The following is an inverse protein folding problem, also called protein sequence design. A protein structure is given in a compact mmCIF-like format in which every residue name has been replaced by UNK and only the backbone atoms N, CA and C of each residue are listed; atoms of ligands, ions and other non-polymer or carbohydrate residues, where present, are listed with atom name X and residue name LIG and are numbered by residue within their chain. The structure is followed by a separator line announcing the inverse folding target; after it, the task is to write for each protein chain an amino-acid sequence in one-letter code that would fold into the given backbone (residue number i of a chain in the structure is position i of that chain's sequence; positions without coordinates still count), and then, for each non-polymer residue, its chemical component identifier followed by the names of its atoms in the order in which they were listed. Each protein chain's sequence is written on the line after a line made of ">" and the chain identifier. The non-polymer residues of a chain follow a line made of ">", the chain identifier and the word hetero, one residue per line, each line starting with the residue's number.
data_IF_874931778491
#
_entry.id   IF_874931778491
#
_cell.length_a   1.000
_cell.length_b   1.000
_cell.length_c   1.000
_cell.angle_alpha   90.00
_cell.angle_beta   90.00
_cell.angle_gamma   90.00
#
_symmetry.space_group_name_H-M   'P 1'
#
loop_
_entity.id
_entity.type
_entity.pdbx_description
1 polymer ?
#
# COMPACT_ATOMS: atom_id res chain seq x y z
N UNK A 1 8.89 20.84 24.86
CA UNK A 1 9.90 21.06 24.40
C UNK A 1 10.29 20.51 23.04
N UNK A 2 11.18 21.48 22.01
CA UNK A 2 11.52 20.97 20.43
C UNK A 2 12.64 20.41 20.45
N UNK A 3 12.33 19.22 19.22
CA UNK A 3 13.23 18.64 18.83
C UNK A 3 13.81 18.98 17.86
N UNK A 4 14.98 19.21 17.20
CA UNK A 4 15.27 19.94 16.26
C UNK A 4 15.73 19.07 14.95
N UNK A 5 14.75 19.40 14.42
CA UNK A 5 15.04 18.70 12.58
C UNK A 5 16.16 19.41 12.06
N UNK A 6 17.10 18.99 11.76
CA UNK A 6 18.28 19.69 11.03
C UNK A 6 17.88 19.92 9.77
N UNK A 7 17.45 20.99 9.12
CA UNK A 7 17.43 21.40 7.78
C UNK A 7 19.26 21.37 7.45
N UNK A 8 19.54 20.70 6.42
CA UNK A 8 20.90 20.86 5.17
C UNK A 8 20.45 21.14 3.99
N UNK A 9 20.71 22.14 3.61
CA UNK A 9 20.34 22.36 2.49
C UNK A 9 21.86 22.01 1.91
N UNK A 10 21.65 20.97 0.50
CA UNK A 10 22.34 20.25 -0.18
C UNK A 10 22.61 21.64 -1.58
N UNK A 11 23.60 22.44 -1.03
CA UNK A 11 23.54 23.44 -2.76
C UNK A 11 23.67 23.13 -3.55
N UNK A 12 22.59 23.37 -4.64
CA UNK A 12 22.87 22.81 -5.92
C UNK A 12 23.93 24.28 -6.71
N UNK A 13 24.91 24.26 -6.83
CA UNK A 13 26.03 25.16 -7.19
C UNK A 13 26.19 24.89 -9.16
N UNK A 14 25.10 26.07 -9.18
CA UNK A 14 26.22 26.35 -10.99
C UNK A 14 27.11 26.16 -11.32
N UNK A 15 27.97 25.81 -12.25
CA UNK A 15 29.58 26.15 -12.70
C UNK A 15 29.17 27.82 -13.10
N UNK A 16 30.05 28.27 -12.59
CA UNK A 16 30.85 29.21 -13.45
C UNK A 16 32.10 29.25 -12.92
N UNK A 17 33.17 29.72 -13.87
CA UNK A 17 34.57 29.44 -14.32
C UNK A 17 35.40 29.96 -13.31
N UNK A 18 36.63 29.63 -12.45
CA UNK A 18 37.61 30.21 -12.27
C UNK A 18 38.67 30.00 -10.69
N UNK A 19 39.52 30.28 -10.55
CA UNK A 19 40.66 30.18 -9.23
C UNK A 19 40.68 29.30 -8.85
N UNK A 20 42.08 28.82 -8.24
CA UNK A 20 42.23 27.32 -7.49
C UNK A 20 41.86 27.59 -6.09
N UNK A 21 41.62 26.51 -5.40
CA UNK A 21 41.40 26.74 -4.00
C UNK A 21 41.21 25.12 -3.08
N UNK A 22 42.54 24.08 -3.22
CA UNK A 22 42.25 23.19 -2.25
C UNK A 22 41.33 22.24 -1.96
N UNK A 23 41.91 20.40 -1.77
CA UNK A 23 40.62 19.58 -1.99
C UNK A 23 40.50 19.62 -0.60
N UNK A 24 38.47 19.10 -0.66
CA UNK A 24 37.62 19.76 0.40
C UNK A 24 37.34 17.95 0.68
N UNK A 25 38.45 17.38 1.11
CA UNK A 25 38.08 15.88 1.27
C UNK A 25 37.17 15.41 2.57
N UNK A 26 35.90 15.60 1.95
CA UNK A 26 34.56 15.26 3.25
C UNK A 26 33.82 13.94 2.47
N UNK A 27 35.13 12.93 3.10
CA UNK A 27 33.68 11.71 2.91
C UNK A 27 32.50 11.68 3.07
N UNK A 28 31.47 12.26 2.10
CA UNK A 28 30.21 12.66 2.22
C UNK A 28 29.20 10.83 2.38
N UNK A 29 28.92 11.03 4.16
CA UNK A 29 27.83 9.61 4.27
C UNK A 29 26.70 10.07 3.75
N UNK A 30 26.14 9.77 3.00
CA UNK A 30 24.71 10.38 2.39
C UNK A 30 23.79 9.16 3.77
N UNK A 31 23.29 9.43 4.70
CA UNK A 31 22.27 9.23 5.60
C UNK A 31 20.76 9.21 4.86
N UNK A 32 20.33 8.67 4.51
CA UNK A 32 19.12 9.32 3.74
C UNK A 32 18.96 8.14 3.77
N UNK A 33 16.98 7.23 3.82
CA UNK A 33 16.59 6.03 3.22
C UNK A 33 16.15 5.77 2.13
N UNK A 34 16.38 7.15 1.18
CA UNK A 34 16.32 7.43 -0.18
C UNK A 34 17.52 8.04 -0.93
N UNK A 35 18.03 7.26 -1.94
CA UNK A 35 19.24 7.54 -3.01
C UNK A 35 18.16 8.14 -4.03
N UNK A 36 18.09 9.36 -4.51
CA UNK A 36 17.35 9.72 -5.52
C UNK A 36 18.29 9.42 -7.20
N UNK A 37 17.25 8.72 -7.70
CA UNK A 37 17.90 8.30 -9.38
C UNK A 37 18.81 9.66 -9.63
N UNK A 38 20.06 9.44 -10.09
CA UNK A 38 21.07 10.52 -10.35
C UNK A 38 21.97 11.37 -9.86
N UNK A 39 21.68 10.60 -8.24
CA UNK A 39 22.85 11.14 -7.32
C UNK A 39 23.86 10.34 -7.86
N UNK A 40 24.78 11.21 -6.99
CA UNK A 40 26.54 11.05 -7.80
C UNK A 40 27.15 10.98 -6.64
N UNK A 41 27.63 10.04 -6.61
CA UNK A 41 28.74 9.32 -5.29
C UNK A 41 30.10 9.31 -6.10
N UNK A 42 30.84 10.23 -5.95
CA UNK A 42 32.27 10.87 -6.35
C UNK A 42 33.61 9.79 -5.46
N UNK A 43 33.99 9.49 -6.10
CA UNK A 43 34.96 8.34 -5.24
C UNK A 43 36.31 9.02 -5.62
N UNK A 44 37.25 9.87 -4.67
CA UNK A 44 38.65 10.18 -4.56
C UNK A 44 39.65 9.70 -4.91
N UNK A 45 39.64 8.56 -5.20
CA UNK A 45 40.69 7.69 -4.49
C UNK A 45 40.81 6.34 -5.62
N UNK A 46 40.27 6.47 -6.91
CA UNK A 46 39.95 5.56 -7.65
C UNK A 46 40.27 6.29 -9.02
N UNK A 47 41.21 5.61 -9.58
CA UNK A 47 41.22 5.81 -10.66
C UNK A 47 40.62 5.29 -12.10
N UNK A 48 40.19 5.94 -13.46
CA UNK A 48 39.24 5.39 -14.72
C UNK A 48 40.56 4.69 -14.93
N UNK A 49 41.38 4.97 -15.02
CA UNK A 49 42.09 4.21 -15.91
C UNK A 49 43.70 3.98 -14.92
N UNK A 50 44.51 3.38 -15.29
CA UNK A 50 46.02 2.86 -14.27
C UNK A 50 46.78 3.50 -15.09
N UNK A 51 47.46 4.56 -13.81
CA UNK A 51 48.10 5.71 -13.87
C UNK A 51 47.35 7.02 -14.64
N UNK A 52 45.57 7.12 -14.85
CA UNK A 52 45.36 8.06 -14.97
C UNK A 52 44.91 9.21 -13.01
N UNK A 53 44.34 10.20 -13.73
CA UNK A 53 43.79 11.11 -12.39
C UNK A 53 42.72 10.45 -11.79
N UNK A 54 43.26 10.11 -10.10
CA UNK A 54 42.24 9.94 -9.52
C UNK A 54 40.49 10.74 -8.77
N UNK A 55 39.73 9.97 -9.37
CA UNK A 55 38.46 10.63 -9.36
C UNK A 55 37.38 9.91 -10.65
N UNK A 56 36.63 9.20 -9.91
CA UNK A 56 35.43 8.74 -10.60
C UNK A 56 34.26 9.00 -9.92
N UNK A 57 32.98 9.39 -11.10
CA UNK A 57 31.45 9.05 -10.40
C UNK A 57 30.79 7.47 -10.57
N UNK A 58 30.50 7.02 -9.72
CA UNK A 58 29.21 6.00 -9.44
C UNK A 58 28.27 7.27 -9.43
N UNK A 59 27.15 6.78 -10.32
CA UNK A 59 25.76 7.28 -10.02
C UNK A 59 24.73 6.19 -9.65
N UNK A 60 23.73 6.85 -8.89
CA UNK A 60 22.53 5.95 -8.85
C UNK A 60 21.80 5.67 -9.53
N UNK A 61 21.47 4.90 -10.32
CA UNK A 61 21.05 4.60 -12.25
C UNK A 61 19.23 4.45 -11.96
N UNK A 62 18.57 4.28 -10.63
CA UNK A 62 17.02 3.66 -10.52
C UNK A 62 16.97 4.60 -8.84
N UNK A 63 16.00 4.85 -8.54
CA UNK A 63 15.53 5.63 -7.24
C UNK A 63 16.26 4.20 -6.04
N UNK A 64 17.09 4.14 -5.05
CA UNK A 64 17.74 3.57 -4.46
C UNK A 64 17.28 3.73 -2.74
N UNK A 65 17.30 2.57 -2.30
CA UNK A 65 17.25 2.73 -0.33
C UNK A 65 18.26 1.99 0.08
N UNK A 66 18.94 2.44 1.36
CA UNK A 66 19.87 2.20 2.23
C UNK A 66 19.80 2.86 3.46
N UNK A 67 19.91 2.55 4.66
CA UNK A 67 20.00 2.73 6.30
C UNK A 67 20.80 4.10 6.00
N UNK A 68 22.07 3.51 4.95
CA UNK A 68 23.56 4.44 4.99
C UNK A 68 24.45 4.42 3.96
N UNK A 69 25.20 5.03 2.70
CA UNK A 69 25.90 4.91 2.00
C UNK A 69 27.25 5.95 2.16
N UNK A 70 28.41 5.23 2.67
CA UNK A 70 29.57 5.84 2.77
C UNK A 70 30.98 5.82 1.90
N UNK A 71 31.32 6.45 1.07
CA UNK A 71 32.71 6.75 0.51
C UNK A 71 33.27 6.36 0.90
N UNK A 72 34.51 5.36 1.10
CA UNK A 72 35.56 5.27 2.42
C UNK A 72 36.69 4.68 1.91
N UNK A 73 37.22 5.78 0.94
CA UNK A 73 38.71 5.88 -0.20
C UNK A 73 38.13 4.81 -1.27
N UNK A 74 38.85 3.83 -2.09
CA UNK A 74 38.63 2.85 -3.14
C UNK A 74 36.99 1.93 -2.55
N UNK A 75 36.35 1.99 -1.22
CA UNK A 75 35.58 1.21 -0.61
C UNK A 75 33.94 2.51 -1.43
N UNK A 76 32.78 1.33 -1.60
CA UNK A 76 31.58 2.02 -0.81
C UNK A 76 30.72 1.22 -0.19
N UNK A 77 30.63 1.66 0.74
CA UNK A 77 30.32 0.37 2.16
C UNK A 77 28.51 0.89 1.96
N UNK A 78 27.95 -0.15 2.09
CA UNK A 78 26.39 0.72 1.91
C UNK A 78 25.60 -0.18 3.16
N UNK A 79 24.94 0.04 4.16
CA UNK A 79 24.20 -0.53 4.74
C UNK A 79 22.62 -0.77 4.54
N UNK A 80 22.38 -1.68 4.22
CA UNK A 80 21.01 -2.37 3.60
C UNK A 80 19.64 -2.49 4.85
N UNK A 81 18.47 -2.54 4.73
CA UNK A 81 17.69 -2.97 5.31
C UNK A 81 16.87 -4.06 4.67
N UNK A 82 16.33 -5.04 5.11
CA UNK A 82 15.61 -5.93 4.49
C UNK A 82 14.65 -5.48 3.96
N UNK A 83 14.88 -6.18 2.28
CA UNK A 83 14.09 -5.75 1.04
C UNK A 83 14.26 -4.05 0.43
N UNK A 84 15.26 -3.71 1.07
CA UNK A 84 16.09 -2.38 0.22
C UNK A 84 16.64 -2.92 -0.83
N UNK A 85 16.83 -2.29 -2.28
CA UNK A 85 17.10 -2.19 -3.40
C UNK A 85 18.06 -1.27 -3.87
N UNK A 86 19.37 -1.46 -4.07
CA UNK A 86 20.30 -0.21 -4.80
C UNK A 86 20.55 -0.64 -6.53
N UNK A 87 20.69 0.16 -6.92
CA UNK A 87 20.71 0.79 -8.25
C UNK A 87 22.20 1.60 -8.74
N UNK A 88 23.17 1.05 -8.93
CA UNK A 88 24.41 1.80 -9.46
C UNK A 88 25.14 1.50 -11.08
N UNK A 89 25.66 2.33 -11.72
CA UNK A 89 26.03 2.42 -12.89
C UNK A 89 27.39 3.22 -12.62
N UNK A 90 28.37 3.29 -13.84
CA UNK A 90 29.47 4.07 -13.87
C UNK A 90 29.85 4.23 -15.83
N UNK A 91 30.19 5.17 -16.38
CA UNK A 91 30.37 5.54 -17.22
C UNK A 91 31.79 5.40 -17.43
N UNK A 92 32.68 5.54 -16.45
CA UNK A 92 34.21 4.96 -16.49
C UNK A 92 33.87 3.28 -17.12
N UNK A 93 32.58 2.62 -16.83
CA UNK A 93 32.47 1.20 -16.97
C UNK A 93 33.08 0.32 -15.49
N UNK A 94 33.49 0.72 -14.09
CA UNK A 94 33.94 -0.07 -13.38
C UNK A 94 33.40 -1.10 -12.90
N UNK A 95 34.15 -2.32 -12.67
CA UNK A 95 33.74 -3.48 -12.02
C UNK A 95 33.09 -2.85 -10.75
N UNK A 96 31.84 -2.96 -10.12
CA UNK A 96 31.50 -3.76 -8.43
C UNK A 96 31.57 -4.87 -8.04
N UNK A 97 33.05 -4.86 -7.59
CA UNK A 97 33.57 -5.95 -6.73
C UNK A 97 32.58 -6.11 -5.42
N UNK A 98 31.97 -6.97 -5.62
CA UNK A 98 31.02 -7.23 -4.16
C UNK A 98 31.36 -8.66 -3.75
N UNK A 99 31.43 -8.94 -2.36
CA UNK A 99 30.62 -10.38 -1.90
C UNK A 99 29.84 -11.20 -2.39
N UNK A 100 28.48 -9.97 -2.86
CA UNK A 100 27.06 -10.88 -3.05
C UNK A 100 26.54 -10.35 -4.20
N UNK A 101 26.91 -10.03 -5.24
CA UNK A 101 25.88 -9.53 -6.70
C UNK A 101 27.30 -9.31 -7.93
N UNK A 102 27.44 -9.95 -9.02
CA UNK A 102 27.93 -9.36 -9.97
C UNK A 102 28.02 -7.95 -11.00
N UNK A 103 29.00 -7.60 -11.58
CA UNK A 103 28.63 -6.64 -12.74
C UNK A 103 28.05 -7.02 -14.07
N UNK A 104 27.08 -6.20 -14.11
CA UNK A 104 26.39 -6.16 -15.58
C UNK A 104 27.99 -5.57 -16.38
N UNK A 105 28.03 -6.06 -17.14
CA UNK A 105 29.17 -4.79 -18.42
C UNK A 105 28.86 -4.33 -19.63
N UNK A 106 28.36 -3.35 -19.89
CA UNK A 106 27.50 -2.67 -20.93
C UNK A 106 29.06 -2.10 -22.09
N UNK A 107 28.62 -1.73 -23.45
CA UNK A 107 29.31 -1.60 -24.02
C UNK A 107 30.21 0.26 -23.97
N UNK A 108 28.91 0.90 -23.06
CA UNK A 108 29.19 2.36 -22.64
C UNK A 108 29.39 2.64 -21.31
N UNK A 109 28.76 1.49 -20.58
CA UNK A 109 28.40 2.12 -18.75
C UNK A 109 28.65 0.14 -18.12
N UNK A 110 28.90 0.42 -17.40
CA UNK A 110 28.27 -0.93 -16.49
C UNK A 110 27.98 -0.38 -15.19
N UNK A 111 26.96 -1.59 -14.83
CA UNK A 111 25.62 -1.22 -14.02
C UNK A 111 25.96 -2.70 -13.04
N UNK A 112 24.87 -2.11 -11.41
CA UNK A 112 25.25 -3.38 -10.76
C UNK A 112 23.66 -3.03 -10.12
N UNK A 113 23.00 -3.79 -9.65
CA UNK A 113 21.87 -4.10 -9.07
C UNK A 113 21.67 -5.17 -7.96
N UNK A 114 21.27 -5.05 -6.69
CA UNK A 114 21.26 -5.45 -5.51
C UNK A 114 20.37 -5.57 -4.65
N UNK A 115 19.31 -6.64 -3.95
CA UNK A 115 18.42 -6.28 -3.35
C UNK A 115 18.79 -7.27 -2.41
N UNK A 116 18.71 -6.39 -0.56
CA UNK A 116 18.95 -7.37 0.48
C UNK A 116 17.36 -8.18 0.76
N UNK A 117 17.89 -9.60 1.16
CA UNK A 117 16.92 -10.56 1.76
C UNK A 117 16.94 -10.13 3.38
N UNK A 118 17.61 -9.49 3.74
CA UNK A 118 17.47 -9.10 5.38
C UNK A 118 18.55 -7.91 5.44
N UNK A 119 18.47 -7.33 6.99
CA UNK A 119 19.62 -6.08 7.28
C UNK A 119 20.85 -6.57 7.55
N UNK A 120 21.46 -6.24 6.07
CA UNK A 120 23.44 -6.54 6.13
C UNK A 120 23.71 -5.11 5.54
N UNK A 121 25.18 -5.49 5.50
CA UNK A 121 26.06 -4.47 5.12
C UNK A 121 26.59 -5.03 3.26
N UNK A 122 26.39 -4.44 2.50
CA UNK A 122 27.10 -4.19 1.39
C UNK A 122 28.29 -3.32 1.30
N UNK A 123 29.97 -3.83 0.84
CA UNK A 123 30.87 -3.65 0.43
C UNK A 123 31.06 -3.67 -0.89
N UNK A 124 31.20 -2.70 -1.69
CA UNK A 124 31.61 -2.60 -2.93
C UNK A 124 33.08 -2.02 -3.08
N UNK A 125 33.94 -2.33 -3.85
CA UNK A 125 35.47 -2.04 -3.78
C UNK A 125 35.81 -1.95 -5.40
N UNK A 126 36.09 -0.68 -5.64
CA UNK A 126 37.04 -0.54 -6.88
C UNK A 126 38.24 -0.35 -7.42
N UNK A 127 39.02 -0.88 -8.15
CA UNK A 127 39.98 -0.30 -8.44
C UNK A 127 40.76 0.40 -9.33
N UNK A 128 42.02 0.52 -9.44
CA UNK A 128 42.61 1.37 -10.39
C UNK A 128 42.52 0.94 -12.03
N UNK A 129 42.28 1.15 -13.01
CA UNK A 129 41.96 0.62 -14.42
C UNK A 129 41.20 -0.31 -14.10
N UNK A 130 40.58 -0.91 -13.32
CA UNK A 130 39.88 -2.19 -13.17
C UNK A 130 38.23 -1.45 -13.72
N UNK A 131 38.13 -1.64 -15.17
CA UNK A 131 37.35 -1.58 -15.82
C UNK A 131 36.38 -3.10 -16.99
N UNK A 132 35.32 -2.83 -17.13
CA UNK A 132 34.68 -3.82 -17.51
C UNK A 132 35.42 -4.17 -19.02
N UNK A 133 36.03 -5.50 -19.41
CA UNK A 133 36.37 -6.21 -20.26
C UNK A 133 35.55 -7.04 -21.64
N UNK A 134 35.25 -6.19 -22.58
CA UNK A 134 34.00 -6.59 -23.44
C UNK A 134 35.06 -7.52 -24.44
N UNK A 135 35.42 -8.51 -23.94
CA UNK A 135 36.06 -9.84 -24.37
C UNK A 135 36.93 -9.37 -25.36
N UNK A 136 38.46 -9.21 -24.88
CA UNK A 136 39.53 -9.00 -25.71
C UNK A 136 40.91 -9.72 -25.96
N UNK A 137 41.15 -10.74 -24.90
CA UNK A 137 41.95 -11.62 -24.52
C UNK A 137 43.29 -11.09 -23.92
N UNK A 138 43.62 -11.93 -23.06
CA UNK A 138 44.69 -11.64 -22.25
C UNK A 138 45.09 -10.93 -20.55
N UNK A 139 44.40 -12.42 -19.61
CA UNK A 139 45.41 -12.26 -18.48
C UNK A 139 44.72 -11.32 -17.20
N UNK A 140 43.32 -11.43 -17.16
CA UNK A 140 42.31 -10.88 -16.66
C UNK A 140 41.85 -12.01 -15.54
N UNK A 141 41.66 -12.57 -14.05
CA UNK A 141 40.80 -13.24 -13.44
C UNK A 141 39.85 -13.22 -13.77
N UNK A 142 38.52 -13.35 -14.41
CA UNK A 142 37.25 -13.70 -14.60
C UNK A 142 36.98 -14.39 -13.24
N UNK A 143 36.11 -13.69 -12.65
CA UNK A 143 34.59 -14.37 -11.45
C UNK A 143 34.04 -14.92 -12.10
N UNK A 144 33.67 -15.97 -13.19
CA UNK A 144 33.05 -16.55 -13.60
C UNK A 144 31.52 -17.09 -12.72
N UNK A 145 30.97 -16.43 -12.01
CA UNK A 145 29.56 -16.50 -11.55
C UNK A 145 28.61 -16.98 -12.93
N UNK A 146 28.67 -18.01 -13.55
CA UNK A 146 27.81 -17.41 -14.65
C UNK A 146 26.45 -17.42 -14.19
N UNK A 147 25.67 -16.86 -13.44
CA UNK A 147 24.09 -16.10 -13.78
C UNK A 147 24.36 -15.33 -14.57
N UNK A 148 23.48 -15.80 -15.47
CA UNK A 148 22.90 -15.25 -16.74
C UNK A 148 21.44 -14.40 -16.34
N UNK A 149 22.14 -13.44 -15.47
CA UNK A 149 21.17 -12.38 -15.13
C UNK A 149 20.76 -11.32 -16.25
N UNK A 150 19.48 -11.91 -16.81
CA UNK A 150 18.70 -10.91 -16.92
C UNK A 150 18.08 -10.02 -16.23
N UNK A 151 18.55 -8.23 -16.12
CA UNK A 151 17.66 -7.79 -15.31
C UNK A 151 16.82 -8.08 -14.97
N UNK A 152 16.36 -8.67 -14.34
CA UNK A 152 14.66 -8.57 -13.39
C UNK A 152 14.74 -7.05 -13.08
N UNK A 153 13.75 -6.49 -13.93
CA UNK A 153 13.57 -5.25 -13.86
C UNK A 153 12.03 -5.38 -12.97
N UNK A 154 11.71 -4.64 -12.04
CA UNK A 154 10.76 -4.75 -11.40
C UNK A 154 9.57 -4.31 -11.79
N UNK A 155 8.51 -4.96 -11.81
CA UNK A 155 7.48 -5.04 -12.55
C UNK A 155 5.93 -5.12 -11.86
N UNK A 156 6.96 -5.22 -10.27
CA UNK A 156 5.17 -5.78 -9.04
C UNK A 156 5.31 -4.07 -8.46
N UNK A 157 4.23 -3.72 -7.98
CA UNK A 157 4.09 -2.64 -7.44
C UNK A 157 3.60 -2.90 -6.13
N UNK A 158 3.68 -1.56 -5.21
CA UNK A 158 3.53 -1.62 -4.07
C UNK A 158 1.99 -1.73 -3.71
N UNK A 159 1.82 -2.83 -2.70
CA UNK A 159 0.48 -3.02 -1.91
C UNK A 159 0.40 -2.61 -0.98
N UNK A 160 -0.73 -1.65 -1.32
CA UNK A 160 -0.86 -0.87 0.28
C UNK A 160 -2.10 -1.16 1.04
N UNK A 161 -1.56 -1.03 2.17
CA UNK A 161 -1.78 -1.99 3.73
C UNK A 161 -2.04 -1.17 4.92
N UNK A 162 -2.79 -1.79 5.31
CA UNK A 162 -3.12 -1.24 7.22
C UNK A 162 -3.08 0.02 7.42
N UNK A 163 -4.37 0.73 6.36
CA UNK A 163 -4.34 1.72 6.53
C UNK A 163 -5.36 2.15 7.56
N UNK A 164 -4.85 3.46 8.33
CA UNK A 164 -5.63 3.71 9.85
C UNK A 164 -6.11 5.15 9.45
N UNK A 165 -6.32 6.12 10.38
CA UNK A 165 -7.40 6.95 9.54
C UNK A 165 -7.93 7.61 11.25
N UNK A 166 -6.49 9.07 11.71
CA UNK A 166 -7.26 9.61 12.82
C UNK A 166 -7.87 10.88 12.27
N UNK A 167 -8.98 11.57 12.82
CA UNK A 167 -9.37 12.59 12.13
C UNK A 167 -9.81 13.85 13.28
N UNK A 168 -9.29 15.17 13.21
CA UNK A 168 -9.67 16.02 13.45
C UNK A 168 -10.82 17.11 13.31
N UNK A 169 -10.92 18.48 14.13
CA UNK A 169 -12.14 19.19 13.36
C UNK A 169 -11.50 20.02 11.90
N UNK A 170 -9.99 20.14 12.10
CA UNK A 170 -9.30 20.97 11.07
C UNK A 170 -8.01 20.24 9.86
N UNK A 171 -8.09 19.50 10.36
CA UNK A 171 -6.97 18.09 9.95
C UNK A 171 -7.22 16.77 10.42
N UNK A 172 -6.90 15.53 9.05
CA UNK A 172 -6.61 14.54 9.57
C UNK A 172 -5.46 13.93 8.91
N UNK A 173 -4.83 12.54 9.73
CA UNK A 173 -3.64 12.60 10.10
C UNK A 173 -4.34 10.89 9.38
N UNK A 174 -3.54 10.13 7.88
CA UNK A 174 -3.66 9.20 7.71
C UNK A 174 -2.51 8.02 7.47
N UNK A 175 -2.28 7.13 8.21
CA UNK A 175 -1.28 6.14 8.49
C UNK A 175 -1.55 4.96 7.43
N UNK A 176 -0.08 4.50 6.93
CA UNK A 176 -0.28 3.15 6.13
C UNK A 176 0.91 1.98 5.48
N UNK A 177 0.71 1.17 5.19
CA UNK A 177 1.93 0.72 5.10
C UNK A 177 1.75 0.27 3.88
N UNK A 178 3.08 -0.09 3.14
CA UNK A 178 3.34 -1.01 1.82
C UNK A 178 4.30 -1.97 2.35
N UNK A 179 3.43 -3.34 1.22
CA UNK A 179 4.76 -4.61 1.60
C UNK A 179 6.00 -4.41 0.76
N UNK A 180 6.07 -3.19 0.32
CA UNK A 180 7.77 -2.87 0.03
C UNK A 180 7.49 -1.22 -0.13
N UNK A 181 8.93 -1.32 0.14
CA UNK A 181 9.43 0.22 0.33
C UNK A 181 8.55 0.96 -1.28
N UNK A 182 8.12 2.23 -0.78
CA UNK A 182 7.76 3.38 -1.80
C UNK A 182 7.87 4.72 -1.25
N UNK A 183 7.52 6.16 -2.30
CA UNK A 183 7.01 6.99 -2.32
C UNK A 183 5.57 7.15 -2.31
N UNK A 184 4.80 7.93 -1.29
CA UNK A 184 3.20 7.71 -1.54
C UNK A 184 3.07 9.50 -1.15
N UNK A 185 1.38 9.37 -1.77
CA UNK A 185 0.74 10.50 -2.21
C UNK A 185 -0.39 10.24 -1.60
N UNK A 186 -1.09 11.36 -1.17
CA UNK A 186 -2.71 11.58 -1.03
C UNK A 186 -3.40 12.58 -1.78
N UNK A 187 -3.98 12.48 -3.01
CA UNK A 187 -5.16 12.99 -3.84
C UNK A 187 -6.01 13.59 -2.67
N UNK A 188 -6.65 14.24 -2.42
CA UNK A 188 -7.97 14.52 -1.65
C UNK A 188 -8.65 15.81 -2.48
N UNK A 189 -10.05 15.47 -1.61
CA UNK A 189 -10.90 17.22 -2.15
C UNK A 189 -12.67 16.78 -1.81
N UNK A 190 -13.31 17.88 -1.77
CA UNK A 190 -14.38 17.54 -1.17
C UNK A 190 -15.95 16.95 -2.22
N UNK A 191 -14.61 16.11 -3.70
CA UNK A 191 -15.71 15.02 -4.39
C UNK A 191 -14.27 14.20 -4.92
N UNK A 192 -14.99 13.57 -5.25
CA UNK A 192 -14.04 12.42 -5.82
C UNK A 192 -13.04 12.42 -7.13
N UNK A 193 -13.34 14.18 -7.57
CA UNK A 193 -12.45 14.43 -8.72
C UNK A 193 -11.36 15.31 -7.91
N UNK A 194 -11.51 15.40 -6.93
CA UNK A 194 -10.28 15.74 -6.04
C UNK A 194 -9.86 17.17 -6.01
N UNK A 195 -8.60 17.74 -5.88
CA UNK A 195 -8.44 19.12 -6.40
C UNK A 195 -7.02 19.40 -5.43
N UNK A 196 -6.69 18.69 -4.32
CA UNK A 196 -5.34 19.02 -3.62
C UNK A 196 -4.35 17.49 -3.48
N UNK A 197 -3.23 17.88 -3.27
CA UNK A 197 -2.12 16.51 -3.40
C UNK A 197 -1.38 17.24 -2.34
N UNK A 198 -1.12 16.07 -1.58
CA UNK A 198 -0.09 15.89 -0.56
C UNK A 198 1.19 15.03 -0.43
N UNK A 199 2.69 14.90 -1.05
CA UNK A 199 3.65 14.06 -1.34
C UNK A 199 4.55 13.82 -0.38
N UNK A 200 4.99 12.30 -0.05
CA UNK A 200 6.21 11.96 0.39
C UNK A 200 7.36 11.76 -0.98
N UNK A 201 8.17 12.55 -0.32
CA UNK A 201 9.79 11.83 -1.37
C UNK A 201 10.43 10.77 -1.18
N UNK A 202 10.98 10.18 0.27
CA UNK A 202 11.33 9.66 0.89
C UNK A 202 10.47 8.02 0.78
N UNK A 203 11.08 7.03 0.44
CA UNK A 203 10.44 5.91 0.11
C UNK A 203 10.87 4.84 0.89
N UNK A 204 9.63 4.42 1.80
CA UNK A 204 9.33 3.45 3.38
C UNK A 204 8.07 2.32 2.82
N UNK A 205 8.50 1.49 3.69
CA UNK A 205 7.07 0.34 3.93
C UNK A 205 6.37 1.32 5.27
N UNK A 206 6.46 1.74 5.74
CA UNK A 206 5.83 2.66 6.47
C UNK A 206 5.54 4.05 6.67
N UNK A 207 3.90 4.85 6.12
CA UNK A 207 3.67 5.97 6.13
C UNK A 207 2.86 6.58 6.97
N UNK A 208 2.99 8.23 6.99
CA UNK A 208 1.77 8.55 7.99
C UNK A 208 2.03 9.90 7.03
N UNK A 209 0.50 10.21 7.22
CA UNK A 209 0.45 12.03 6.48
C UNK A 209 -0.85 12.59 6.70
N UNK A 210 -0.47 13.97 6.92
CA UNK A 210 -1.39 15.05 7.72
C UNK A 210 -2.38 15.85 7.21
N UNK A 211 -3.28 15.38 6.06
CA UNK A 211 -3.83 16.66 5.77
C UNK A 211 -4.28 17.60 6.66
N UNK A 212 -3.90 18.77 6.57
CA UNK A 212 -4.52 20.08 7.02
C UNK A 212 -5.59 20.96 6.27
N UNK A 213 -5.46 22.25 7.13
CA UNK A 213 -6.77 23.40 6.75
C UNK A 213 -8.16 22.83 5.96
N UNK A 214 -8.23 21.74 6.09
CA UNK A 214 -9.77 20.90 6.42
C UNK A 214 -10.90 22.45 6.78
N UNK A 215 -11.59 21.77 6.47
CA UNK A 215 -13.15 22.34 7.18
C UNK A 215 -13.65 21.61 8.41
N UNK A 216 -14.67 22.15 9.10
CA UNK A 216 -14.95 21.23 10.23
C UNK A 216 -16.50 20.85 9.72
N UNK A 217 -17.06 19.54 9.93
CA UNK A 217 -17.86 18.56 9.71
C UNK A 217 -18.08 18.50 7.96
N UNK A 218 -17.07 18.53 7.29
CA UNK A 218 -17.26 18.26 5.80
C UNK A 218 -16.15 16.97 5.50
N UNK A 219 -17.10 16.76 4.47
CA UNK A 219 -17.02 15.31 3.94
C UNK A 219 -15.79 15.51 2.90
N UNK A 220 -14.33 14.87 3.07
CA UNK A 220 -13.60 15.02 1.91
C UNK A 220 -13.45 13.30 1.28
N UNK A 221 -13.13 13.25 0.08
CA UNK A 221 -12.66 12.02 -0.37
C UNK A 221 -10.72 12.47 -0.76
N UNK A 222 -10.71 10.93 0.09
CA UNK A 222 -8.98 11.00 -0.69
C UNK A 222 -8.44 9.09 -1.43
N UNK A 223 -7.49 9.22 -1.71
CA UNK A 223 -6.83 8.43 -2.57
C UNK A 223 -5.43 8.23 -2.34
N UNK A 224 -4.89 6.96 -2.01
CA UNK A 224 -3.41 6.98 -1.45
C UNK A 224 -3.03 6.31 -2.49
N UNK A 225 -1.68 6.95 -3.04
CA UNK A 225 -0.67 6.18 -4.27
C UNK A 225 0.40 5.87 -4.04
N UNK A 226 0.99 5.18 -4.14
CA UNK A 226 2.38 4.68 -4.23
C UNK A 226 3.45 4.34 -5.80
N UNK A 227 4.55 4.33 -5.20
CA UNK A 227 5.63 4.37 -6.57
C UNK A 227 6.88 3.44 -6.24
N UNK A 228 6.88 2.57 -6.51
CA UNK A 228 8.35 1.83 -5.97
C UNK A 228 9.42 2.58 -6.46
N UNK A 229 10.86 2.25 -6.31
CA UNK A 229 12.30 3.24 -6.96
C UNK A 229 11.98 2.65 -8.12
N UNK A 230 11.51 1.27 -8.92
CA UNK A 230 11.79 1.20 -10.40
C UNK A 230 10.43 1.69 -11.07
N UNK A 231 9.59 2.76 -10.45
CA UNK A 231 8.53 3.78 -10.94
C UNK A 231 6.98 2.76 -11.09
N UNK A 232 7.04 1.69 -10.66
CA UNK A 232 5.90 1.02 -10.51
C UNK A 232 4.67 2.02 -9.79
N UNK A 233 3.51 2.00 -10.02
CA UNK A 233 2.68 2.53 -9.62
C UNK A 233 1.40 1.94 -8.71
N UNK A 234 1.20 1.75 -7.75
CA UNK A 234 -0.16 1.26 -7.49
C UNK A 234 -1.34 2.48 -6.71
N UNK A 235 -2.57 2.47 -6.27
CA UNK A 235 -3.46 3.06 -5.92
C UNK A 235 -4.39 2.26 -4.77
N UNK A 236 -3.77 2.62 -3.54
CA UNK A 236 -5.33 2.64 -2.48
C UNK A 236 -6.68 2.98 -2.86
N UNK A 237 -7.90 2.25 -3.30
CA UNK A 237 -9.33 2.48 -3.92
C UNK A 237 -9.93 3.83 -2.67
N UNK A 238 -10.34 4.77 -3.60
CA UNK A 238 -11.05 5.92 -2.72
C UNK A 238 -11.39 5.33 -1.58
N UNK A 239 -11.26 6.69 -0.31
CA UNK A 239 -11.74 6.32 0.99
C UNK A 239 -12.54 7.65 1.11
N UNK A 240 -13.04 8.11 2.35
CA UNK A 240 -13.70 9.48 2.56
C UNK A 240 -13.56 9.21 4.33
N UNK A 241 -13.14 10.59 4.64
CA UNK A 241 -13.16 10.49 5.89
C UNK A 241 -14.40 12.14 6.19
N UNK A 242 -14.96 12.63 7.05
CA UNK A 242 -15.18 13.31 7.73
C UNK A 242 -15.22 14.22 9.02
N UNK A 243 -14.83 15.50 8.99
CA UNK A 243 -14.13 16.25 10.02
C UNK A 243 -14.92 16.27 11.24
N UNK A 244 -14.33 16.40 12.10
CA UNK A 244 -15.46 16.39 13.58
C UNK A 244 -16.34 17.84 13.47
N UNK A 245 -16.77 18.25 14.71
CA UNK A 245 -17.06 19.33 15.10
C UNK A 245 -15.85 20.62 15.23
N UNK A 246 -15.91 21.46 15.33
CA UNK A 246 -15.09 22.58 15.70
C UNK A 246 -14.92 22.18 17.01
N UNK A 247 -13.89 22.33 17.13
CA UNK A 247 -13.17 21.87 19.02
C UNK A 247 -13.27 20.83 19.18
N UNK A 248 -13.58 19.86 18.75
CA UNK A 248 -13.99 18.44 19.00
C UNK A 248 -12.91 17.82 18.75
N UNK A 249 -12.12 16.93 19.79
CA UNK A 249 -10.51 16.15 19.70
C UNK A 249 -10.85 14.60 19.46
N UNK A 250 -9.64 14.56 18.17
CA UNK A 250 -9.67 13.18 17.81
C UNK A 250 -9.47 12.04 18.82
N UNK A 251 -10.54 10.92 18.90
CA UNK A 251 -10.96 9.96 19.69
C UNK A 251 -10.24 8.76 19.33
N UNK A 252 -8.74 8.76 19.84
CA UNK A 252 -8.19 7.42 19.47
C UNK A 252 -8.82 6.12 20.21
N UNK A 253 -9.14 5.34 19.47
CA UNK A 253 -9.51 4.13 19.77
C UNK A 253 -9.07 3.29 20.60
N UNK A 254 -8.60 3.75 21.88
CA UNK A 254 -8.19 2.35 22.55
C UNK A 254 -8.74 2.85 24.21
N UNK A 255 -9.01 1.84 24.75
CA UNK A 255 -9.47 1.77 26.09
C UNK A 255 -11.14 2.28 26.66
N UNK A 256 -12.34 1.49 27.00
CA UNK A 256 -13.28 1.73 27.23
C UNK A 256 -13.59 2.33 28.55
N UNK A 257 -13.95 3.71 28.56
CA UNK A 257 -14.36 3.96 29.90
C UNK A 257 -15.77 3.75 30.51
N UNK A 258 -16.04 3.62 31.66
CA UNK A 258 -16.90 4.08 32.49
C UNK A 258 -17.88 4.98 32.88
N UNK A 259 -18.47 4.90 31.56
CA UNK A 259 -19.24 6.21 31.96
C UNK A 259 -20.30 5.65 33.45
N UNK A 260 -20.05 6.87 34.17
CA UNK A 260 -20.79 6.28 36.04
C UNK A 260 -22.18 6.76 35.91
N UNK A 261 -22.64 5.56 36.84
CA UNK A 261 -24.54 5.43 36.93
C UNK A 261 -24.17 6.55 38.20
N UNK A 262 -24.93 7.28 37.96
CA UNK A 262 -25.94 8.51 39.76
C UNK A 262 -27.26 8.29 38.96
N UNK A 263 -28.02 8.12 40.05
CA UNK A 263 -28.83 8.01 40.71
C UNK A 263 -30.39 8.74 40.94
N UNK A 264 -31.37 7.76 41.31
CA UNK A 264 -32.59 8.54 41.83
C UNK A 264 -33.84 8.58 40.70
N UNK A 265 -34.80 7.73 40.82
CA UNK A 265 -35.86 7.60 41.90
C UNK A 265 -36.67 6.53 41.87
N UNK A 266 -37.45 6.42 42.70
CA UNK A 266 -38.39 5.27 42.67
C UNK A 266 -39.02 3.86 42.53
N UNK A 267 -38.80 3.37 43.65
CA UNK A 267 -39.61 1.98 43.84
C UNK A 267 -40.99 1.43 43.87
N UNK A 268 -40.77 0.40 43.34
CA UNK A 268 -41.76 -1.03 43.98
C UNK A 268 -42.01 -2.32 43.41
N UNK A 269 -41.52 -3.02 44.00
CA UNK A 269 -42.17 -4.16 44.29
C UNK A 269 -42.66 -5.39 43.09
N UNK A 270 -41.76 -6.15 42.60
CA UNK A 270 -42.41 -7.67 41.58
C UNK A 270 -43.15 -8.16 41.75
N UNK A 271 -43.06 -9.02 40.69
CA UNK A 271 -44.07 -10.15 40.71
C UNK A 271 -43.03 -10.96 39.07
N UNK A 272 -42.73 -12.63 39.11
CA UNK A 272 -42.18 -13.13 38.15
C UNK A 272 -43.23 -13.74 37.47
N UNK A 273 -43.32 -13.56 36.34
CA UNK A 273 -43.81 -14.20 34.85
C UNK A 273 -43.62 -13.58 34.16
N UNK A 274 -43.74 -14.43 32.57
CA UNK A 274 -43.38 -13.85 31.24
C UNK A 274 -42.21 -12.64 31.18
N UNK A 275 -41.76 -13.47 30.31
CA UNK A 275 -40.33 -12.87 29.70
C UNK A 275 -39.25 -13.18 29.26
N UNK A 276 -38.94 -14.20 29.15
CA UNK A 276 -37.77 -14.70 28.19
C UNK A 276 -37.68 -14.19 26.52
N UNK A 277 -37.64 -12.53 26.28
CA UNK A 277 -37.83 -12.21 25.38
C UNK A 277 -36.41 -11.32 24.80
N UNK A 278 -35.65 -11.17 25.07
CA UNK A 278 -34.47 -10.13 25.18
C UNK A 278 -33.32 -10.88 24.06
N UNK A 279 -32.90 -12.18 23.66
CA UNK A 279 -32.14 -12.14 23.31
C UNK A 279 -32.59 -13.61 21.62
N UNK A 280 -34.04 -13.68 21.48
CA UNK A 280 -34.38 -14.47 20.47
C UNK A 280 -34.93 -14.17 19.16
N UNK A 281 -34.92 -12.28 19.67
CA UNK A 281 -35.68 -11.91 18.32
C UNK A 281 -34.32 -11.25 17.04
N UNK A 282 -33.07 -11.13 17.49
CA UNK A 282 -32.19 -10.29 16.69
C UNK A 282 -31.45 -11.23 15.33
N UNK A 283 -31.36 -12.46 16.10
CA UNK A 283 -30.68 -13.79 15.19
C UNK A 283 -31.75 -14.47 14.47
N UNK A 284 -33.28 -14.23 14.35
CA UNK A 284 -34.49 -14.56 13.65
C UNK A 284 -34.75 -13.59 12.25
N UNK A 285 -34.10 -12.44 12.47
CA UNK A 285 -34.18 -11.08 11.54
C UNK A 285 -32.78 -11.53 11.10
N UNK A 286 -31.61 -11.62 11.09
CA UNK A 286 -30.58 -11.74 10.83
C UNK A 286 -30.53 -13.14 9.83
N UNK A 287 -30.61 -14.36 10.63
CA UNK A 287 -31.02 -15.47 9.68
C UNK A 287 -32.04 -15.30 8.25
N UNK A 288 -33.05 -14.22 8.61
CA UNK A 288 -34.16 -13.91 7.13
C UNK A 288 -33.07 -13.00 6.55
N UNK A 289 -32.49 -12.84 6.53
CA UNK A 289 -31.97 -11.79 5.74
C UNK A 289 -30.34 -12.23 5.53
N UNK A 290 -30.20 -13.28 5.58
CA UNK A 290 -28.87 -14.09 5.19
C UNK A 290 -28.57 -13.74 3.63
N UNK A 291 -27.56 -13.92 3.59
CA UNK A 291 -27.05 -13.12 1.82
C UNK A 291 -28.05 -12.45 1.57
N UNK A 292 -28.17 -11.16 2.05
CA UNK A 292 -28.65 -9.66 1.37
C UNK A 292 -27.64 -8.99 1.43
N UNK A 293 -27.86 -7.62 0.57
CA UNK A 293 -27.65 -6.10 0.41
C UNK A 293 -28.72 -6.31 1.10
N UNK A 294 -28.83 -5.27 1.84
CA UNK A 294 -29.16 -4.33 2.18
C UNK A 294 -28.84 -2.51 2.67
N UNK A 295 -30.20 -2.03 1.88
CA UNK A 295 -29.95 -0.16 1.78
C UNK A 295 -30.50 0.14 2.94
N UNK A 296 -29.68 0.73 3.46
CA UNK A 296 -30.41 1.82 4.95
C UNK A 296 -30.93 3.02 3.88
N UNK A 297 -31.99 3.05 4.28
CA UNK A 297 -33.00 4.42 3.78
C UNK A 297 -33.42 5.21 4.61
N UNK A 298 -33.19 4.99 5.63
CA UNK A 298 -33.47 6.30 6.67
C UNK A 298 -32.24 7.44 6.86
N UNK A 299 -31.02 6.77 6.53
CA UNK A 299 -29.82 7.76 6.04
C UNK A 299 -29.27 7.96 4.84
N UNK A 300 -28.08 7.84 5.05
CA UNK A 300 -27.14 8.34 3.54
C UNK A 300 -26.59 6.96 2.64
N UNK A 301 -27.53 6.10 2.93
CA UNK A 301 -28.01 5.34 1.76
C UNK A 301 -26.53 3.98 1.75
N UNK A 302 -26.37 3.67 2.95
CA UNK A 302 -25.12 2.95 3.78
C UNK A 302 -25.88 1.15 2.44
N UNK A 303 -24.47 0.61 2.26
CA UNK A 303 -25.12 -0.76 1.90
C UNK A 303 -24.68 -1.81 2.98
N UNK A 304 -25.22 -2.84 3.15
CA UNK A 304 -24.82 -3.46 4.60
C UNK A 304 -24.84 -4.98 3.83
N UNK A 305 -23.84 -6.09 3.33
CA UNK A 305 -24.01 -7.48 3.35
C UNK A 305 -24.52 -8.42 4.97
N UNK A 306 -25.47 -9.54 5.18
CA UNK A 306 -25.29 -9.88 6.05
C UNK A 306 -24.92 -11.44 5.46
N UNK A 307 -23.96 -11.67 6.29
CA UNK A 307 -23.27 -13.25 6.06
C UNK A 307 -24.38 -14.12 6.37
N UNK A 308 -23.62 -15.60 5.40
CA UNK A 308 -24.78 -16.90 5.54
C UNK A 308 -23.58 -17.64 6.06
N UNK A 309 -23.06 -17.10 6.92
CA UNK A 309 -22.16 -18.49 8.27
C UNK A 309 -22.23 -17.92 9.52
N UNK A 310 -21.37 -16.66 9.67
CA UNK A 310 -21.81 -15.75 10.92
C UNK A 310 -23.34 -15.04 11.30
N UNK A 311 -24.54 -14.94 10.16
CA UNK A 311 -25.10 -14.07 10.61
C UNK A 311 -25.05 -12.57 11.23
N UNK A 312 -23.83 -12.18 10.64
CA UNK A 312 -23.68 -10.69 10.63
C UNK A 312 -23.51 -10.09 9.92
N UNK A 313 -24.17 -8.13 10.11
CA UNK A 313 -23.61 -7.55 9.30
C UNK A 313 -22.48 -6.65 8.93
N UNK A 314 -21.98 -6.68 7.82
CA UNK A 314 -20.71 -6.06 7.50
C UNK A 314 -21.16 -4.38 6.39
N UNK A 315 -20.54 -3.50 6.80
CA UNK A 315 -20.85 -2.65 5.81
C UNK A 315 -19.77 -2.84 4.42
N UNK A 316 -20.66 -2.25 3.34
CA UNK A 316 -20.12 -2.76 1.97
C UNK A 316 -20.44 -1.00 1.22
N UNK A 317 -18.49 -0.70 0.99
CA UNK A 317 -18.12 0.42 0.46
C UNK A 317 -17.06 -0.07 -0.56
N UNK A 318 -17.08 1.30 -1.47
CA UNK A 318 -15.93 1.21 -2.29
C UNK A 318 -14.49 0.53 -1.71
N UNK A 319 -14.25 1.10 -0.83
CA UNK A 319 -13.01 1.55 0.13
C UNK A 319 -12.97 0.14 0.55
N UNK A 320 -14.05 -0.69 1.12
CA UNK A 320 -13.55 -2.08 1.47
C UNK A 320 -14.48 -3.43 0.96
N UNK A 321 -14.78 -3.00 0.01
CA UNK A 321 -15.36 -4.11 -0.67
C UNK A 321 -14.50 -5.68 -0.61
N UNK A 322 -13.05 -5.16 -1.19
CA UNK A 322 -12.14 -6.39 -2.26
C UNK A 322 -12.20 -7.14 -0.65
N UNK A 323 -12.00 -6.37 0.53
CA UNK A 323 -11.42 -7.20 1.42
C UNK A 323 -13.22 -7.76 2.15
N UNK A 324 -14.28 -7.20 2.36
CA UNK A 324 -15.76 -7.93 2.20
C UNK A 324 -15.76 -9.25 1.45
N UNK A 325 -15.20 -9.18 0.00
CA UNK A 325 -15.60 -10.10 -1.14
C UNK A 325 -14.03 -11.59 -0.46
N UNK A 326 -12.84 -11.10 0.17
CA UNK A 326 -11.55 -12.02 0.34
C UNK A 326 -12.62 -12.40 2.06
N UNK A 327 -12.50 -12.17 2.78
CA UNK A 327 -13.21 -12.59 3.91
C UNK A 327 -14.61 -13.20 4.02
N UNK A 328 -15.23 -13.21 3.08
CA UNK A 328 -17.09 -14.07 2.94
C UNK A 328 -17.14 -14.52 2.07
N UNK A 329 -16.43 -14.57 0.45
CA UNK A 329 -16.73 -15.24 -0.47
C UNK A 329 -16.65 -16.76 -0.59
N UNK A 330 -17.08 -17.75 -1.12
CA UNK A 330 -16.94 -18.65 -0.96
C UNK A 330 -15.73 -18.68 -2.77
N UNK A 331 -14.64 -19.16 -2.81
CA UNK A 331 -14.13 -19.99 -3.81
C UNK A 331 -15.22 -20.45 -4.46
N UNK A 332 -15.16 -20.30 -6.01
CA UNK A 332 -15.59 -21.21 -7.17
C UNK A 332 -14.95 -21.67 -8.28
N UNK A 333 -14.63 -22.98 -8.59
CA UNK A 333 -14.02 -22.41 -10.27
C UNK A 333 -15.44 -22.87 -11.38
N UNK A 334 -14.66 -22.08 -12.58
CA UNK A 334 -14.93 -21.57 -13.49
C UNK A 334 -16.04 -22.96 -14.18
N UNK A 335 -15.94 -23.49 -14.01
CA UNK A 335 -16.74 -25.33 -14.35
C UNK A 335 -18.11 -25.17 -13.60
N UNK A 336 -18.24 -24.78 -12.02
CA UNK A 336 -19.00 -24.09 -11.62
C UNK A 336 -19.72 -23.12 -11.15
N UNK A 337 -19.10 -21.65 -11.61
CA UNK A 337 -19.89 -20.94 -12.15
C UNK A 337 -20.30 -20.60 -13.50
N UNK A 338 -20.15 -21.25 -14.37
CA UNK A 338 -21.12 -21.40 -15.83
C UNK A 338 -22.35 -21.88 -15.63
N UNK A 339 -22.34 -23.27 -14.57
CA UNK A 339 -23.58 -23.50 -14.31
C UNK A 339 -24.79 -22.51 -13.55
N UNK A 340 -24.25 -21.19 -13.21
CA UNK A 340 -25.19 -20.58 -12.38
C UNK A 340 -25.26 -19.55 -13.93
N UNK A 341 -26.30 -19.56 -13.92
CA UNK A 341 -26.93 -18.42 -15.11
C UNK A 341 -27.05 -16.72 -14.47
N UNK A 342 -26.37 -15.99 -15.80
CA UNK A 342 -26.38 -14.68 -15.89
C UNK A 342 -27.79 -13.89 -15.33
N UNK A 343 -27.57 -13.19 -15.10
CA UNK A 343 -29.42 -12.24 -15.01
C UNK A 343 -29.38 -12.20 -16.42
N UNK A 344 -31.34 -11.69 -16.38
CA UNK A 344 -31.67 -11.86 -18.36
C UNK A 344 -31.35 -12.65 -18.83
N UNK A 345 -30.52 -13.88 -18.97
CA UNK A 345 -30.29 -15.03 -19.95
C UNK A 345 -31.75 -15.61 -19.53
N UNK A 346 -31.65 -16.30 -20.66
CA UNK A 346 -33.15 -17.59 -20.77
C UNK A 346 -32.20 -19.19 -20.38
N UNK A 347 -31.43 -19.23 -19.52
CA UNK A 347 -30.96 -20.35 -19.21
C UNK A 347 -31.55 -21.13 -17.58
N UNK A 348 -31.33 -22.08 -17.75
CA UNK A 348 -31.81 -22.36 -16.38
C UNK A 348 -30.69 -23.16 -15.07
N UNK A 349 -29.89 -23.31 -15.75
CA UNK A 349 -28.86 -24.08 -15.16
C UNK A 349 -28.71 -25.14 -14.18
N UNK A 350 -27.86 -25.30 -13.42
CA UNK A 350 -28.18 -25.92 -11.88
C UNK A 350 -28.71 -25.33 -11.21
N UNK A 351 -29.93 -25.86 -11.08
CA UNK A 351 -31.42 -25.02 -10.19
C UNK A 351 -30.87 -25.91 -8.19
N UNK A 352 -29.85 -27.13 -8.31
CA UNK A 352 -29.78 -27.52 -7.34
C UNK A 352 -28.61 -26.28 -6.21
N UNK A 353 -27.50 -26.17 -7.55
CA UNK A 353 -26.35 -25.56 -7.56
C UNK A 353 -26.83 -23.59 -6.93
N UNK A 354 -27.50 -23.66 -7.59
CA UNK A 354 -27.84 -21.99 -7.79
C UNK A 354 -28.60 -21.58 -6.43
N UNK A 355 -30.04 -22.41 -6.55
CA UNK A 355 -30.85 -22.49 -4.74
C UNK A 355 -29.54 -22.90 -3.33
N UNK A 356 -28.64 -23.43 -3.77
CA UNK A 356 -27.19 -23.40 -2.60
C UNK A 356 -26.43 -22.42 -2.72
N UNK A 357 -26.59 -21.68 -3.32
CA UNK A 357 -25.74 -20.58 -3.24
C UNK A 357 -26.45 -19.06 -4.00
N UNK A 358 -27.60 -18.92 -3.45
CA UNK A 358 -28.34 -17.56 -3.05
C UNK A 358 -28.18 -16.86 -2.15
N UNK A 359 -27.75 -15.31 -2.07
CA UNK A 359 -27.32 -14.36 -1.32
C UNK A 359 -25.48 -14.95 -1.42
N UNK A 360 -25.04 -15.59 -1.47
CA UNK A 360 -23.91 -16.00 -1.78
C UNK A 360 -22.44 -14.73 -2.73
N UNK A 361 -21.58 -14.37 -2.24
CA UNK A 361 -20.58 -13.76 -2.77
C UNK A 361 -19.76 -15.10 -3.02
N UNK A 362 -19.15 -15.09 -4.68
CA UNK A 362 -18.26 -16.06 -4.91
C UNK A 362 -16.96 -15.50 -5.60
N UNK A 363 -15.74 -15.75 -5.35
CA UNK A 363 -14.33 -15.37 -6.31
C UNK A 363 -14.31 -16.59 -7.21
N UNK A 364 -13.94 -16.41 -8.06
CA UNK A 364 -13.49 -17.08 -9.76
C UNK A 364 -12.41 -17.58 -9.01
N UNK A 365 -11.49 -18.40 -8.70
CA UNK A 365 -10.26 -18.79 -8.37
C UNK A 365 -9.34 -19.19 -9.17
N UNK A 366 -9.96 -19.64 -10.28
CA UNK A 366 -9.06 -20.12 -11.77
C UNK A 366 -9.52 -18.87 -12.77
N UNK A 367 -9.91 -18.26 -12.39
CA UNK A 367 -9.92 -16.70 -13.23
C UNK A 367 -9.94 -15.16 -12.32
N UNK A 368 -8.40 -15.33 -11.87
CA UNK A 368 -8.00 -13.77 -11.42
C UNK A 368 -8.75 -13.03 -10.09
N UNK A 369 -9.22 -14.07 -9.74
CA UNK A 369 -10.17 -13.73 -8.68
C UNK A 369 -11.06 -12.91 -8.57
N UNK A 370 -12.10 -13.19 -10.27
CA UNK A 370 -12.83 -12.25 -10.45
C UNK A 370 -14.32 -12.54 -9.49
N UNK A 371 -14.86 -11.77 -9.03
CA UNK A 371 -15.60 -11.12 -8.38
C UNK A 371 -17.33 -11.25 -8.49
N UNK A 372 -17.86 -12.20 -7.79
CA UNK A 372 -19.77 -12.37 -8.21
C UNK A 372 -20.65 -12.30 -7.26
N UNK A 373 -21.80 -12.18 -7.14
CA UNK A 373 -23.17 -11.86 -6.63
C UNK A 373 -23.88 -13.14 -7.30
N UNK A 374 -24.55 -14.07 -6.22
CA UNK A 374 -25.90 -14.75 -6.54
C UNK A 374 -27.04 -14.17 -5.86
N UNK A 375 -27.97 -13.34 -6.78
CA UNK A 375 -28.89 -13.15 -6.27
C UNK A 375 -30.29 -14.01 -5.91
N UNK A 376 -30.98 -13.34 -5.24
CA UNK A 376 -32.27 -13.97 -4.26
C UNK A 376 -32.89 -15.23 -5.35
N UNK A 377 -32.72 -14.73 -6.58
CA UNK A 377 -33.64 -15.83 -7.81
C UNK A 377 -32.74 -16.88 -8.03
N UNK A 378 -31.54 -16.34 -8.13
CA UNK A 378 -30.23 -18.00 -8.14
C UNK A 378 -29.48 -17.29 -9.00
N UNK A 379 -29.34 -15.90 -10.28
CA UNK A 379 -28.38 -15.62 -10.98
C UNK A 379 -27.22 -14.68 -10.34
N UNK A 380 -26.28 -15.63 -11.01
CA UNK A 380 -24.99 -14.64 -11.00
C UNK A 380 -25.17 -13.09 -11.82
N UNK A 381 -24.37 -12.49 -10.85
CA UNK A 381 -23.99 -10.85 -11.14
C UNK A 381 -22.38 -11.06 -11.10
N UNK A 382 -21.75 -10.01 -11.97
CA UNK A 382 -20.40 -10.11 -12.13
C UNK A 382 -20.29 -8.58 -11.14
N UNK A 383 -19.24 -8.48 -10.00
CA UNK A 383 -18.94 -7.09 -9.45
C UNK A 383 -17.44 -6.93 -9.87
N UNK A 384 -17.90 -6.01 -10.80
CA UNK A 384 -16.72 -4.86 -11.30
C UNK A 384 -16.31 -3.54 -10.24
N UNK A 385 -15.35 -3.11 -10.06
CA UNK A 385 -14.60 -1.70 -9.67
C UNK A 385 -15.83 -0.71 -10.69
N UNK A 386 -16.30 -0.77 -12.02
CA UNK A 386 -17.05 -0.04 -12.40
C UNK A 386 -18.61 -0.10 -11.97
N UNK A 387 -18.89 -0.93 -11.40
CA UNK A 387 -20.26 -1.34 -11.40
C UNK A 387 -20.89 -1.89 -10.00
N UNK A 388 -19.83 -2.14 -9.10
CA UNK A 388 -19.97 -2.35 -7.71
C UNK A 388 -20.73 -1.74 -7.23
N UNK A 389 -20.85 -0.99 -6.49
CA UNK A 389 -22.18 0.04 -5.77
C UNK A 389 -23.27 0.32 -6.32
N UNK A 390 -23.23 0.61 -7.55
CA UNK A 390 -24.69 0.49 -8.43
C UNK A 390 -25.49 -0.77 -8.28
N UNK A 391 -24.62 -1.86 -8.77
CA UNK A 391 -25.58 -3.05 -8.97
C UNK A 391 -25.86 -3.75 -7.38
N UNK A 392 -24.82 -3.10 -6.49
CA UNK A 392 -25.24 -3.54 -5.13
C UNK A 392 -26.41 -3.00 -4.63
N UNK A 393 -26.89 -1.46 -4.75
CA UNK A 393 -27.82 -1.15 -4.57
C UNK A 393 -29.07 -1.26 -5.27
N UNK A 394 -29.00 -1.63 -6.38
CA UNK A 394 -29.98 -2.66 -7.44
C UNK A 394 -31.03 -3.48 -6.44
N UNK A 395 -29.90 -4.65 -6.42
CA UNK A 395 -29.68 -5.69 -5.63
C UNK A 395 -30.40 -5.70 -4.06
N UNK A 396 -30.27 -4.65 -3.81
CA UNK A 396 -30.45 -4.37 -2.20
C UNK A 396 -31.73 -4.38 -1.43
N UNK A 397 -31.92 -4.86 -0.67
CA UNK A 397 -33.47 -4.73 0.56
C UNK A 397 -33.18 -3.00 0.76
N UNK A 398 -34.05 -2.42 1.29
CA UNK A 398 -34.70 -1.37 1.92
C UNK A 398 -34.72 -1.76 3.27
N UNK A 399 -34.01 -1.20 4.55
CA UNK A 399 -33.84 -1.41 5.72
C UNK A 399 -34.45 -0.26 6.45
N UNK A 400 -34.58 -0.19 7.40
CA UNK A 400 -34.78 1.14 8.43
C UNK A 400 -33.93 0.67 9.40
N UNK A 401 -33.17 1.73 10.53
CA UNK A 401 -32.27 1.89 11.40
C UNK A 401 -32.65 0.38 12.65
N UNK A 402 -34.13 0.76 12.66
CA UNK A 402 -34.36 -0.12 13.85
C UNK A 402 -34.53 -1.29 13.66
N UNK A 403 -34.45 -1.75 12.78
CA UNK A 403 -34.24 -3.06 12.03
C UNK A 403 -32.71 -3.52 11.97
N UNK A 404 -31.93 -2.33 11.26
CA UNK A 404 -30.53 -2.85 11.20
C UNK A 404 -29.59 -2.70 11.90
N UNK A 405 -30.38 -2.27 12.95
CA UNK A 405 -29.52 -2.31 14.89
C UNK A 405 -29.60 -3.90 15.39
N UNK A 406 -31.08 -4.51 14.85
CA UNK A 406 -31.13 -5.72 14.98
C UNK A 406 -30.53 -7.00 14.86
N UNK A 407 -29.53 -6.76 13.60
CA UNK A 407 -28.70 -7.58 12.77
C UNK A 407 -27.36 -7.34 13.80
N UNK A 408 -26.93 -8.52 14.22
CA UNK A 408 -25.03 -8.15 14.83
C UNK A 408 -24.40 -7.40 13.71
N UNK A 409 -23.29 -6.43 14.15
CA UNK A 409 -22.42 -6.01 13.52
C UNK A 409 -21.19 -7.12 13.46
N UNK A 410 -20.16 -7.35 12.06
CA UNK A 410 -19.01 -7.94 12.25
C UNK A 410 -17.80 -6.94 12.07
N UNK A 411 -16.85 -7.09 12.75
CA UNK A 411 -15.67 -6.16 12.08
C UNK A 411 -14.69 -7.15 10.93
N UNK A 412 -14.58 -6.47 9.60
CA UNK A 412 -13.68 -6.55 8.90
C UNK A 412 -12.34 -6.54 9.35
#
# INVERSE_FOLDING_TARGET
>A
MATNKKFIFAFCMLALAGVWGWPLTTNAAYNDATLEAGTVLYMTEVAAQAGGTPGINIIVSASSEVASIQVNGNNLVIEMEAGSKIYLSSADRKMFNSNLSGTACGSSISEFSYSALKTETLTITFADGDNCVTGGGGGGQYWSGSGSGTAVTDTTAPIISEVDLIVGDTEATINWQTNEPSATWVVYGTSTAYGWEEKTTVYKTTHSLTLTNLAPLTTYYYQIKAQDGSGNTSTYADQQLTTLNSGEVPVTSSEPDQATTDNSSGAINGRADDGLSGISADMKLAKKLAGRLLLRVEKSGEIWYVDTKEYKRYEVKFANALYVFQKLALGVSNVNLEKIPVSGSKESGDVSLRNKLKGKLLLAVEDHGRIWYVDKDGYRHEATWKNLMDLFRELSLGITDANLAKIPAGSL
#
